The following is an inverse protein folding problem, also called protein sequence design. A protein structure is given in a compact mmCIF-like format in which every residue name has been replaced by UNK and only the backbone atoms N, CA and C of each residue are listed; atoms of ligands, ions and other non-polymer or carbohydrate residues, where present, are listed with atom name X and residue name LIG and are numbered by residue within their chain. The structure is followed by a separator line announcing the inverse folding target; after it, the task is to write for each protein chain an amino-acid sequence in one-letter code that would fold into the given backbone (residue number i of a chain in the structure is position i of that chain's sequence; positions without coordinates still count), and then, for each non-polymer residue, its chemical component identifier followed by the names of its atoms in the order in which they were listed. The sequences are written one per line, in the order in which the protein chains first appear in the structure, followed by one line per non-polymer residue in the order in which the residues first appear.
data_IF_748314321592
#
_entry.id   IF_748314321592
#
_cell.length_a   1.000
_cell.length_b   1.000
_cell.length_c   1.000
_cell.angle_alpha   90.00
_cell.angle_beta   90.00
_cell.angle_gamma   90.00
#
_symmetry.space_group_name_H-M   'P 1'
#
loop_
_entity.id
_entity.type
_entity.pdbx_description
1 polymer ?
#
# COMPACT_ATOMS: atom_id res chain seq x y z
N UNK A 1 24.95 -32.97 -3.39
CA UNK A 1 26.12 -33.61 -2.58
C UNK A 1 27.21 -32.14 -1.98
N UNK A 2 27.79 -32.00 -3.30
CA UNK A 2 28.50 -30.71 -2.94
C UNK A 2 28.16 -29.14 -2.26
N UNK A 3 26.61 -29.14 -2.60
CA UNK A 3 26.43 -27.80 -1.70
C UNK A 3 26.72 -28.01 0.00
N UNK A 4 26.47 -29.08 0.59
CA UNK A 4 26.00 -29.43 1.94
C UNK A 4 27.14 -29.77 2.66
N UNK A 5 28.52 -30.18 1.61
CA UNK A 5 30.11 -30.18 2.10
C UNK A 5 30.66 -28.68 2.05
N UNK A 6 30.45 -27.32 1.11
CA UNK A 6 30.47 -26.43 1.55
C UNK A 6 29.99 -25.92 2.26
N UNK A 7 28.94 -25.84 2.67
CA UNK A 7 27.98 -25.17 4.08
C UNK A 7 28.54 -25.95 5.62
N UNK A 8 28.96 -26.82 5.73
CA UNK A 8 29.67 -27.71 6.80
C UNK A 8 30.90 -27.01 6.62
N UNK A 9 31.90 -26.92 5.61
CA UNK A 9 33.31 -25.83 5.95
C UNK A 9 32.95 -25.02 6.31
N UNK A 10 31.90 -24.03 5.84
CA UNK A 10 31.34 -22.49 6.12
C UNK A 10 31.70 -22.74 7.69
N UNK A 11 30.66 -23.19 8.12
CA UNK A 11 30.28 -23.85 9.21
C UNK A 11 31.52 -24.16 10.34
N UNK A 12 32.35 -24.72 10.15
CA UNK A 12 33.12 -25.08 10.49
C UNK A 12 34.54 -23.83 10.97
N UNK A 13 34.86 -23.31 10.30
CA UNK A 13 35.94 -21.82 9.90
C UNK A 13 35.02 -20.97 10.69
N UNK A 14 33.61 -20.59 10.85
CA UNK A 14 33.29 -19.72 11.88
C UNK A 14 33.25 -19.98 13.45
N UNK A 15 33.53 -21.15 13.87
CA UNK A 15 33.32 -21.91 14.51
C UNK A 15 34.90 -21.79 15.35
N UNK A 16 35.86 -21.67 14.35
CA UNK A 16 37.39 -21.99 14.99
C UNK A 16 37.66 -20.51 15.30
N UNK A 17 36.70 -19.75 14.72
CA UNK A 17 37.27 -17.82 15.49
C UNK A 17 36.98 -17.69 16.12
N UNK A 18 36.33 -18.14 17.31
CA UNK A 18 35.53 -17.65 18.97
C UNK A 18 36.24 -18.15 20.10
N UNK A 19 37.17 -17.60 20.17
CA UNK A 19 38.13 -17.86 21.59
C UNK A 19 36.86 -17.88 22.78
N UNK A 20 36.59 -19.23 23.37
CA UNK A 20 35.45 -19.47 24.47
C UNK A 20 36.08 -19.44 25.70
N UNK A 21 35.91 -18.29 25.87
CA UNK A 21 35.84 -17.69 27.76
C UNK A 21 34.04 -17.32 27.97
N UNK A 22 34.20 -17.98 29.19
CA UNK A 22 33.59 -18.05 30.63
C UNK A 22 33.04 -16.55 30.86
N UNK A 23 32.35 -15.95 29.94
CA UNK A 23 31.52 -14.94 30.53
C UNK A 23 30.07 -15.24 31.63
N UNK A 24 30.20 -14.80 33.04
CA UNK A 24 29.18 -15.27 34.32
C UNK A 24 27.93 -14.00 34.51
N UNK A 25 27.81 -13.30 33.24
CA UNK A 25 26.59 -12.38 33.33
C UNK A 25 25.04 -12.64 33.89
N UNK A 26 24.55 -12.18 35.17
CA UNK A 26 22.82 -12.44 35.09
C UNK A 26 22.66 -11.48 34.86
N UNK A 27 21.00 -11.43 33.91
CA UNK A 27 20.00 -10.62 34.58
C UNK A 27 19.41 -10.17 35.45
N UNK A 28 19.22 -9.29 35.92
CA UNK A 28 18.19 -9.53 37.38
C UNK A 28 17.43 -8.18 37.09
N UNK A 29 16.86 -7.82 35.64
CA UNK A 29 15.84 -6.39 35.36
C UNK A 29 15.04 -7.59 34.45
N UNK A 30 13.72 -7.14 34.43
CA UNK A 30 12.47 -7.60 33.79
C UNK A 30 13.20 -6.64 32.42
N UNK A 31 13.57 -6.93 31.51
CA UNK A 31 13.83 -6.17 30.17
C UNK A 31 12.62 -7.16 29.30
N UNK A 32 11.61 -6.31 29.49
CA UNK A 32 10.22 -6.43 28.34
C UNK A 32 11.22 -6.55 26.65
N UNK A 33 10.15 -7.30 26.05
CA UNK A 33 10.65 -6.96 24.60
C UNK A 33 10.17 -5.85 23.97
N UNK A 34 11.23 -4.81 23.74
CA UNK A 34 10.58 -3.71 23.11
C UNK A 34 10.31 -3.92 21.19
N UNK A 35 9.49 -2.91 20.78
CA UNK A 35 9.18 -2.96 19.21
C UNK A 35 9.27 -1.96 19.05
N UNK A 36 10.12 -1.80 17.44
CA UNK A 36 10.04 -0.40 17.24
C UNK A 36 9.58 -0.63 16.10
N UNK A 37 8.88 0.74 15.59
CA UNK A 37 7.94 0.85 14.35
C UNK A 37 8.80 1.99 13.16
N UNK A 38 9.18 1.01 11.83
CA UNK A 38 9.78 1.67 10.55
C UNK A 38 8.67 2.29 9.77
N UNK A 39 8.43 3.53 9.57
CA UNK A 39 7.02 3.73 8.36
C UNK A 39 7.69 4.39 7.51
N UNK A 40 7.16 3.66 6.28
CA UNK A 40 7.81 4.07 5.11
C UNK A 40 7.08 3.73 3.71
N UNK A 41 6.50 5.09 2.92
CA UNK A 41 5.94 4.83 1.82
C UNK A 41 6.53 4.46 0.30
N UNK A 42 6.05 4.24 -0.52
CA UNK A 42 6.57 4.26 -1.96
C UNK A 42 6.63 5.55 -2.56
N UNK A 43 7.20 6.59 -1.89
CA UNK A 43 7.74 7.76 -2.67
C UNK A 43 8.75 7.87 -1.87
N UNK A 44 9.52 7.59 -0.40
CA UNK A 44 11.01 7.25 -0.35
C UNK A 44 11.02 6.76 -1.40
N UNK A 45 12.11 6.88 -2.19
CA UNK A 45 13.05 5.96 -3.24
C UNK A 45 13.57 5.03 -3.04
N UNK A 46 13.74 4.07 -3.66
CA UNK A 46 13.98 2.74 -4.02
C UNK A 46 14.63 2.07 -2.94
N UNK A 47 15.14 2.96 -1.66
CA UNK A 47 16.01 2.63 -0.64
C UNK A 47 15.19 3.58 0.34
N UNK A 48 15.41 3.19 1.25
CA UNK A 48 14.99 3.69 3.07
C UNK A 48 15.99 3.17 4.13
N UNK A 49 16.07 4.52 4.88
CA UNK A 49 17.05 4.07 6.23
C UNK A 49 16.89 4.53 7.07
N UNK A 50 16.82 4.18 8.45
CA UNK A 50 16.72 4.81 9.74
C UNK A 50 17.64 3.98 10.88
N UNK A 51 18.03 4.86 11.77
CA UNK A 51 18.59 4.39 12.97
C UNK A 51 17.60 4.64 14.28
N UNK A 52 18.38 3.28 14.98
CA UNK A 52 17.61 3.20 16.44
C UNK A 52 18.60 2.67 17.36
N UNK A 53 18.20 3.08 18.54
CA UNK A 53 19.02 2.29 19.08
C UNK A 53 18.72 1.46 20.35
N UNK A 54 19.04 0.24 20.62
CA UNK A 54 18.60 -0.64 21.80
C UNK A 54 19.76 -0.61 23.08
N UNK A 55 18.98 0.26 24.36
CA UNK A 55 19.72 0.19 25.39
C UNK A 55 19.11 -0.92 26.81
N UNK A 56 19.85 -2.44 26.47
CA UNK A 56 19.92 -3.18 27.74
C UNK A 56 19.92 -2.92 29.14
N UNK A 57 19.49 -2.82 29.89
CA UNK A 57 19.79 -2.26 31.17
C UNK A 57 19.41 -3.78 32.39
N UNK A 58 19.70 -3.41 33.76
CA UNK A 58 19.90 -4.63 34.55
C UNK A 58 20.73 -5.37 34.58
N UNK A 59 21.87 -5.54 34.06
CA UNK A 59 23.16 -6.62 33.79
C UNK A 59 23.46 -6.37 35.51
N UNK A 60 24.46 -7.43 35.45
CA UNK A 60 25.45 -8.23 36.16
C UNK A 60 26.56 -8.84 36.40
N UNK A 61 27.31 -8.76 35.69
CA UNK A 61 28.51 -9.51 35.50
C UNK A 61 29.60 -10.21 36.47
N UNK A 62 30.45 -10.88 36.50
CA UNK A 62 31.37 -11.35 37.45
C UNK A 62 32.78 -10.97 36.78
N UNK A 63 32.94 -10.91 35.89
CA UNK A 63 34.36 -10.78 35.39
C UNK A 63 34.60 -10.08 34.67
N UNK A 64 35.83 -9.01 34.76
CA UNK A 64 35.88 -7.85 34.25
C UNK A 64 35.92 -8.50 32.75
N UNK A 65 35.82 -8.86 32.43
CA UNK A 65 36.36 -9.13 30.82
C UNK A 65 34.92 -9.82 30.20
N UNK A 66 33.69 -9.59 30.93
CA UNK A 66 32.67 -9.86 30.23
C UNK A 66 31.98 -8.90 29.31
N UNK A 67 31.36 -9.79 28.25
CA UNK A 67 30.91 -8.75 26.84
C UNK A 67 29.31 -9.08 26.32
N UNK A 68 28.98 -8.30 26.35
CA UNK A 68 27.82 -8.13 25.74
C UNK A 68 27.68 -8.43 23.91
N UNK A 69 27.28 -9.14 23.35
CA UNK A 69 27.11 -9.45 22.00
C UNK A 69 25.87 -9.09 21.38
N UNK A 70 25.97 -8.53 19.83
CA UNK A 70 24.89 -7.89 19.05
C UNK A 70 24.58 -8.55 18.11
N UNK A 71 23.26 -8.85 17.56
CA UNK A 71 22.72 -9.58 16.42
C UNK A 71 21.81 -9.60 15.83
N UNK A 72 22.19 -9.28 14.79
CA UNK A 72 20.59 -9.26 14.10
C UNK A 72 20.05 -10.25 13.05
N UNK A 73 19.09 -10.94 13.06
CA UNK A 73 18.49 -11.56 12.23
C UNK A 73 18.06 -10.96 10.67
N UNK A 74 18.27 -10.07 10.65
CA UNK A 74 17.85 -9.66 9.08
C UNK A 74 18.39 -8.95 8.02
N UNK A 75 19.71 -9.70 8.12
CA UNK A 75 20.90 -9.81 7.36
C UNK A 75 20.33 -9.54 5.76
N UNK A 76 20.28 -9.28 5.16
CA UNK A 76 19.82 -9.12 3.53
C UNK A 76 18.16 -10.10 3.15
N UNK A 77 17.43 -10.05 4.19
CA UNK A 77 16.09 -10.51 4.20
C UNK A 77 15.45 -9.98 3.32
N UNK A 78 14.40 -10.70 2.41
CA UNK A 78 13.24 -10.18 1.34
C UNK A 78 11.93 -10.26 2.21
N UNK A 79 11.12 -9.29 2.85
CA UNK A 79 10.15 -9.30 3.26
C UNK A 79 9.01 -8.38 2.51
N UNK A 80 7.77 -9.66 1.94
CA UNK A 80 6.98 -9.05 1.15
C UNK A 80 5.68 -8.52 1.90
N UNK A 81 4.70 -7.41 0.92
CA UNK A 81 4.35 -6.73 1.85
C UNK A 81 2.52 -7.02 1.04
N UNK A 82 1.30 -7.30 1.09
CA UNK A 82 0.41 -6.91 0.12
C UNK A 82 0.36 -8.18 -0.80
N UNK A 83 0.21 -10.05 -0.35
CA UNK A 83 0.24 -11.04 -0.78
C UNK A 83 2.40 -11.43 -1.41
N UNK A 84 3.06 -10.18 -1.22
CA UNK A 84 4.47 -10.12 -1.85
C UNK A 84 4.41 -9.94 -3.54
N UNK A 85 3.05 -8.73 -3.45
CA UNK A 85 3.02 -7.97 -4.40
C UNK A 85 4.27 -6.74 -4.28
N UNK A 86 4.59 -6.26 -3.05
CA UNK A 86 5.43 -5.27 -3.39
C UNK A 86 6.72 -6.17 -2.40
N UNK A 87 7.58 -5.85 -2.35
CA UNK A 87 8.94 -6.33 -1.89
C UNK A 87 10.12 -5.44 -1.62
N UNK A 88 10.82 -5.71 -0.11
CA UNK A 88 11.85 -5.12 0.32
C UNK A 88 13.08 -6.02 0.72
N UNK A 89 14.65 -5.95 0.31
CA UNK A 89 15.56 -6.61 0.95
C UNK A 89 15.94 -5.36 2.35
N UNK A 90 15.66 -6.30 3.03
CA UNK A 90 16.28 -5.66 4.94
C UNK A 90 17.06 -5.91 5.08
N UNK A 91 18.28 -4.98 5.63
CA UNK A 91 19.40 -4.94 6.03
C UNK A 91 19.56 -4.13 7.79
N UNK A 92 20.64 -5.29 8.55
CA UNK A 92 20.18 -4.05 9.72
C UNK A 92 21.59 -4.18 10.63
N UNK A 93 22.35 -3.09 10.05
CA UNK A 93 23.80 -3.17 10.34
C UNK A 93 24.05 -2.41 11.96
N UNK A 94 25.06 -3.23 12.39
CA UNK A 94 24.93 -2.89 14.22
C UNK A 94 26.29 -2.40 14.70
N UNK A 95 25.99 -1.11 15.32
CA UNK A 95 27.16 -0.51 15.81
C UNK A 95 27.27 0.12 17.56
N UNK A 96 28.11 -0.79 17.65
CA UNK A 96 29.29 -1.58 17.98
C UNK A 96 28.43 -3.16 17.79
N UNK A 97 29.28 -4.01 17.24
CA UNK A 97 28.32 -5.62 17.65
C UNK A 97 28.62 -6.23 19.00
N UNK A 98 29.59 -5.93 19.60
CA UNK A 98 30.26 -6.43 21.25
C UNK A 98 30.32 -5.01 21.95
N UNK A 99 30.27 -5.65 23.22
CA UNK A 99 30.49 -4.16 24.25
C UNK A 99 31.37 -5.35 25.54
N UNK A 100 32.60 -4.57 26.24
CA UNK A 100 32.93 -5.04 27.28
C UNK A 100 32.50 -4.41 28.07
N UNK A 101 31.52 -5.33 29.18
CA UNK A 101 30.55 -4.71 30.45
C UNK A 101 31.84 -4.82 31.54
N UNK A 102 32.36 -5.79 31.86
CA UNK A 102 33.10 -5.98 33.23
C UNK A 102 32.41 -5.96 34.25
N UNK A 103 32.84 -6.00 35.63
CA UNK A 103 31.95 -6.24 36.60
C UNK A 103 31.17 -4.71 37.23
N UNK A 104 30.98 -3.48 36.27
CA UNK A 104 30.93 -2.13 36.82
C UNK A 104 29.62 -1.58 36.15
N UNK A 105 29.30 -2.30 34.73
CA UNK A 105 28.23 -2.31 33.86
C UNK A 105 27.09 -2.64 33.78
N UNK A 106 26.38 -1.88 33.92
CA UNK A 106 24.29 -1.95 34.83
C UNK A 106 23.76 -1.79 32.95
N UNK A 107 24.47 -1.64 31.70
CA UNK A 107 23.77 -0.87 30.82
C UNK A 107 24.70 -1.25 29.96
N UNK A 108 24.23 -1.01 28.76
CA UNK A 108 24.91 -1.04 27.62
C UNK A 108 24.04 -0.22 26.32
N UNK A 109 24.74 -0.45 25.08
CA UNK A 109 23.89 0.63 24.15
C UNK A 109 24.51 0.08 22.84
N UNK A 110 23.91 0.05 21.90
CA UNK A 110 23.76 -0.48 20.58
C UNK A 110 23.13 0.76 19.91
N UNK A 111 23.62 0.93 18.46
CA UNK A 111 22.94 1.49 17.46
C UNK A 111 22.78 0.70 16.58
N UNK A 112 21.86 0.59 16.01
CA UNK A 112 21.67 -0.12 14.49
C UNK A 112 20.65 0.76 13.77
N UNK A 113 21.27 0.35 12.16
CA UNK A 113 20.68 1.09 10.91
C UNK A 113 19.39 0.34 9.95
N UNK A 114 18.56 0.09 10.12
CA UNK A 114 17.48 -0.61 9.24
C UNK A 114 18.02 0.19 7.92
N UNK A 115 17.96 -0.25 6.58
CA UNK A 115 18.03 -0.66 5.55
C UNK A 115 17.55 -1.25 4.63
N UNK A 116 15.91 -0.48 4.24
CA UNK A 116 15.39 -1.28 3.13
C UNK A 116 15.15 -0.89 1.75
N UNK A 117 15.57 -2.08 1.04
CA UNK A 117 15.84 -1.58 -0.58
C UNK A 117 14.78 -2.69 -1.62
N UNK A 118 14.33 -1.80 -2.50
CA UNK A 118 13.41 -2.43 -3.28
C UNK A 118 13.49 -3.78 -3.79
N UNK A 119 13.03 -5.08 -3.60
CA UNK A 119 13.70 -5.93 -4.22
C UNK A 119 12.78 -6.90 -5.12
N UNK A 120 13.15 -7.34 -5.87
CA UNK A 120 12.55 -8.65 -7.09
C UNK A 120 12.27 -9.78 -6.99
N UNK A 121 13.67 -10.34 -5.67
CA UNK A 121 14.05 -11.31 -5.30
C UNK A 121 12.77 -12.18 -4.49
N UNK A 122 12.51 -13.70 -4.22
CA UNK A 122 12.25 -14.49 -3.38
C UNK A 122 12.07 -13.99 -2.36
N UNK A 123 10.09 -13.40 -1.98
CA UNK A 123 9.92 -13.10 -0.30
C UNK A 123 10.56 -14.54 -0.01
N UNK A 124 11.01 -14.04 1.71
CA UNK A 124 11.11 -15.06 2.77
C UNK A 124 10.32 -14.88 3.76
N UNK A 125 9.24 -13.96 3.57
CA UNK A 125 7.84 -14.21 4.20
C UNK A 125 7.30 -12.92 3.33
N UNK A 126 5.42 -12.92 3.51
CA UNK A 126 4.99 -11.94 3.20
C UNK A 126 3.63 -12.17 4.09
N UNK A 127 2.96 -10.59 4.04
CA UNK A 127 1.97 -10.66 4.39
C UNK A 127 0.91 -9.83 3.83
N UNK A 128 0.01 -10.87 3.98
CA UNK A 128 -1.69 -9.51 2.74
C UNK A 128 -1.89 -8.32 2.95
N UNK A 129 -1.39 -7.69 4.56
CA UNK A 129 -1.56 -5.97 4.50
C UNK A 129 -0.19 -5.44 4.32
N UNK A 130 -0.27 -4.23 5.05
CA UNK A 130 1.12 -3.03 4.59
C UNK A 130 2.05 -3.45 5.88
N UNK A 131 1.47 -4.05 6.81
CA UNK A 131 2.44 -4.48 8.21
C UNK A 131 2.70 -5.94 8.64
N UNK A 132 4.29 -5.56 8.71
CA UNK A 132 4.70 -7.06 9.00
C UNK A 132 5.78 -6.44 10.42
N UNK A 133 5.47 -7.09 11.26
CA UNK A 133 5.93 -7.56 12.50
C UNK A 133 7.54 -8.80 12.96
N UNK A 134 8.43 -8.67 12.47
CA UNK A 134 9.76 -9.28 13.11
C UNK A 134 10.33 -9.07 14.67
N UNK A 135 10.16 -10.67 14.96
CA UNK A 135 10.15 -11.17 16.19
C UNK A 135 11.92 -11.10 16.65
N UNK A 136 11.94 -10.35 17.79
CA UNK A 136 13.69 -10.31 17.53
C UNK A 136 14.67 -9.85 16.39
N UNK A 137 14.47 -8.91 15.61
CA UNK A 137 15.21 -8.64 14.82
C UNK A 137 16.37 -8.21 15.09
N UNK A 138 16.43 -7.14 16.15
CA UNK A 138 17.47 -7.78 16.53
C UNK A 138 17.89 -7.98 18.53
N UNK A 139 19.26 -8.81 18.70
CA UNK A 139 19.11 -9.25 19.73
C UNK A 139 20.49 -8.93 20.64
N UNK A 140 20.39 -8.80 22.02
CA UNK A 140 21.71 -8.97 22.60
C UNK A 140 21.69 -9.48 23.52
N UNK A 141 23.10 -10.25 23.84
CA UNK A 141 23.35 -11.78 24.51
C UNK A 141 24.04 -11.61 25.57
N UNK A 142 23.90 -11.37 26.79
CA UNK A 142 25.31 -12.05 27.47
C UNK A 142 26.00 -12.95 27.74
N UNK A 143 25.18 -14.13 27.10
CA UNK A 143 25.53 -15.36 27.39
C UNK A 143 27.16 -15.89 26.79
N UNK A 144 27.76 -16.47 26.79
CA UNK A 144 28.91 -17.24 26.01
C UNK A 144 28.52 -17.99 24.76
N UNK A 145 27.02 -18.69 24.93
CA UNK A 145 26.07 -18.90 24.08
C UNK A 145 26.19 -18.31 23.38
N UNK A 146 26.35 -16.61 23.23
CA UNK A 146 25.92 -15.36 22.27
C UNK A 146 25.73 -16.44 20.77
N UNK A 147 26.97 -17.06 20.14
CA UNK A 147 27.50 -17.83 18.96
C UNK A 147 26.06 -18.94 19.35
N UNK A 148 25.90 -19.67 19.84
CA UNK A 148 24.75 -20.69 19.75
C UNK A 148 23.28 -19.91 19.39
N UNK A 149 23.18 -18.65 20.41
CA UNK A 149 22.31 -17.93 19.65
C UNK A 149 22.04 -17.18 18.32
N UNK A 150 23.18 -16.82 18.36
CA UNK A 150 23.79 -16.29 16.85
C UNK A 150 23.40 -17.26 16.03
N UNK A 151 23.93 -18.76 16.32
CA UNK A 151 24.23 -20.11 14.65
C UNK A 151 22.46 -20.43 14.90
N UNK A 152 22.33 -20.28 16.36
CA UNK A 152 20.53 -20.72 16.23
C UNK A 152 19.43 -19.80 15.29
N UNK A 153 19.46 -18.71 15.50
CA UNK A 153 19.21 -17.25 14.55
C UNK A 153 19.66 -17.93 13.20
N UNK A 154 20.49 -18.12 12.10
CA UNK A 154 21.44 -18.67 11.62
C UNK A 154 20.76 -19.88 10.86
N UNK A 155 20.94 -20.83 11.70
CA UNK A 155 19.68 -22.55 10.73
C UNK A 155 18.69 -21.43 10.94
N UNK A 156 17.70 -21.08 11.24
CA UNK A 156 16.44 -20.12 10.26
C UNK A 156 16.50 -19.47 9.50
N UNK A 157 17.97 -19.14 8.87
CA UNK A 157 18.20 -18.47 7.69
C UNK A 157 18.22 -19.65 6.28
N UNK A 158 17.81 -20.92 6.66
CA UNK A 158 18.31 -22.36 5.71
C UNK A 158 16.95 -22.95 6.15
N UNK A 159 15.62 -22.71 7.02
CA UNK A 159 14.36 -23.14 6.49
C UNK A 159 13.84 -22.48 6.05
N UNK A 160 12.52 -23.56 4.84
CA UNK A 160 11.61 -22.67 3.77
C UNK A 160 10.93 -21.93 5.07
N UNK A 161 10.54 -21.42 6.49
CA UNK A 161 9.60 -20.89 7.03
C UNK A 161 10.54 -20.25 7.86
N UNK A 162 11.37 -19.03 7.43
CA UNK A 162 11.98 -18.18 8.58
C UNK A 162 11.60 -17.21 9.75
N UNK A 163 10.77 -16.93 9.67
CA UNK A 163 9.64 -16.38 10.73
C UNK A 163 9.36 -17.44 11.48
N UNK A 164 8.92 -18.67 11.40
CA UNK A 164 8.24 -19.77 12.42
C UNK A 164 9.51 -20.40 13.13
N UNK A 165 11.02 -20.47 12.35
CA UNK A 165 11.53 -20.66 13.36
C UNK A 165 12.56 -19.52 13.96
N UNK A 166 11.95 -18.35 13.62
CA UNK A 166 12.86 -17.70 14.76
C UNK A 166 11.61 -16.92 15.74
N UNK A 167 10.39 -17.48 15.65
CA UNK A 167 9.62 -17.08 16.57
C UNK A 167 10.17 -18.68 18.13
N UNK A 168 10.07 -19.64 17.08
CA UNK A 168 10.43 -21.10 18.16
C UNK A 168 11.72 -20.60 18.55
N UNK A 169 12.44 -20.03 18.05
CA UNK A 169 13.94 -19.64 18.61
C UNK A 169 13.70 -19.09 19.94
N UNK A 170 12.98 -17.62 19.80
CA UNK A 170 12.72 -16.53 20.35
C UNK A 170 12.35 -17.15 21.98
N UNK A 171 11.09 -17.77 21.95
CA UNK A 171 10.62 -18.90 22.60
C UNK A 171 11.73 -19.65 23.59
N UNK A 172 12.81 -20.10 22.90
CA UNK A 172 13.88 -20.61 23.88
C UNK A 172 14.76 -19.81 24.79
N UNK A 173 14.45 -18.67 24.07
CA UNK A 173 15.56 -17.35 24.81
C UNK A 173 15.15 -17.49 26.25
N UNK A 174 16.62 -18.00 27.08
CA UNK A 174 16.78 -17.74 29.13
C UNK A 174 17.23 -16.42 29.33
N UNK A 175 17.15 -16.20 30.20
CA UNK A 175 17.05 -14.57 30.89
C UNK A 175 18.55 -14.28 30.92
N UNK A 176 19.13 -14.32 29.88
CA UNK A 176 20.26 -13.25 30.06
C UNK A 176 20.47 -12.97 27.88
N UNK A 177 19.58 -12.61 27.81
CA UNK A 177 19.04 -12.26 26.02
C UNK A 177 18.41 -10.70 26.04
N UNK A 178 17.99 -9.88 25.40
CA UNK A 178 17.56 -8.26 25.19
C UNK A 178 16.89 -8.49 23.69
N UNK A 179 15.99 -8.17 23.82
CA UNK A 179 15.04 -8.68 22.05
C UNK A 179 14.51 -7.33 21.88
N UNK A 180 14.47 -6.84 20.41
CA UNK A 180 13.75 -6.26 20.16
C UNK A 180 13.09 -6.26 18.56
N UNK A 181 11.99 -6.51 18.78
CA UNK A 181 11.38 -6.58 17.48
C UNK A 181 11.31 -5.31 16.25
N UNK A 182 11.11 -5.57 15.07
CA UNK A 182 11.00 -4.22 14.52
C UNK A 182 9.10 -4.58 12.81
N UNK A 183 8.80 -3.64 13.59
CA UNK A 183 7.34 -3.88 12.59
C UNK A 183 7.82 -2.65 11.58
N UNK A 184 7.73 -3.12 10.63
CA UNK A 184 7.65 -2.44 9.30
C UNK A 184 6.25 -2.26 8.95
N UNK A 185 6.04 -0.75 8.35
CA UNK A 185 4.47 -0.22 8.18
C UNK A 185 5.06 0.13 6.76
N UNK A 186 4.65 -0.41 5.95
CA UNK A 186 4.21 0.19 4.28
C UNK A 186 3.61 0.96 3.66
N UNK A 187 3.35 1.97 3.64
CA UNK A 187 2.02 2.67 2.90
C UNK A 187 2.30 3.25 1.13
N UNK A 188 1.09 2.56 0.92
CA UNK A 188 1.34 2.24 -0.44
C UNK A 188 0.88 3.86 -1.26
N UNK A 189 1.61 4.02 -2.76
CA UNK A 189 0.51 5.21 -3.21
C UNK A 189 -0.68 4.86 -3.22
N UNK A 190 -1.68 6.03 -3.04
CA UNK A 190 -3.19 5.96 -3.73
C UNK A 190 -3.50 5.64 -5.18
N UNK A 191 -4.46 4.38 -5.54
CA UNK A 191 -4.85 4.22 -6.82
C UNK A 191 -5.20 5.50 -7.36
N UNK A 192 -5.07 6.00 -8.65
CA UNK A 192 -5.53 6.69 -9.15
C UNK A 192 -6.12 6.93 -10.56
N UNK A 193 -6.98 7.60 -11.09
CA UNK A 193 -7.73 7.01 -12.41
C UNK A 193 -7.66 8.95 -12.52
N UNK A 194 -7.45 8.76 -14.32
CA UNK A 194 -7.55 9.57 -14.93
C UNK A 194 -8.53 9.71 -16.37
N UNK A 195 -9.29 10.63 -16.52
CA UNK A 195 -9.81 10.92 -17.98
C UNK A 195 -9.07 11.00 -19.12
N UNK A 196 -8.71 10.07 -20.44
CA UNK A 196 -7.84 10.64 -21.21
C UNK A 196 -9.10 11.35 -22.05
N UNK A 197 -8.65 12.23 -23.17
CA UNK A 197 -9.46 13.25 -23.96
C UNK A 197 -10.47 12.30 -24.71
N UNK A 198 -11.67 12.31 -24.21
CA UNK A 198 -13.05 11.76 -24.77
C UNK A 198 -13.42 12.94 -25.99
N UNK A 199 -13.33 12.02 -27.19
CA UNK A 199 -14.13 12.72 -28.26
C UNK A 199 -15.02 13.38 -28.04
N UNK A 200 -15.59 14.14 -28.58
CA UNK A 200 -17.31 14.90 -28.07
C UNK A 200 -18.38 13.82 -28.61
N UNK A 201 -19.45 13.32 -28.10
CA UNK A 201 -20.73 13.44 -28.08
C UNK A 201 -21.56 13.51 -29.33
N UNK A 202 -21.66 13.40 -30.36
CA UNK A 202 -22.78 14.21 -31.76
C UNK A 202 -23.59 13.61 -32.00
N UNK A 203 -24.70 13.91 -31.88
CA UNK A 203 -26.14 13.62 -32.54
C UNK A 203 -26.44 13.79 -33.52
N UNK A 204 -27.20 12.41 -34.31
CA UNK A 204 -27.88 13.11 -35.61
C UNK A 204 -28.50 14.42 -36.08
N UNK A 205 -28.45 15.39 -36.98
CA UNK A 205 -29.29 16.28 -37.21
C UNK A 205 -30.86 15.74 -37.42
N UNK A 206 -31.97 16.35 -36.48
CA UNK A 206 -33.32 16.15 -36.15
C UNK A 206 -34.17 17.00 -36.58
N UNK A 207 -35.42 16.72 -36.94
CA UNK A 207 -36.03 17.85 -37.83
C UNK A 207 -37.11 18.22 -36.85
N UNK A 208 -37.45 19.39 -36.72
CA UNK A 208 -38.75 20.10 -35.40
C UNK A 208 -39.68 19.06 -35.79
N UNK A 209 -40.42 18.54 -36.37
CA UNK A 209 -41.60 18.33 -36.79
C UNK A 209 -41.71 16.77 -35.80
N UNK A 210 -40.29 15.82 -35.09
CA UNK A 210 -40.05 14.80 -34.65
C UNK A 210 -40.33 15.64 -33.01
N UNK A 211 -39.81 16.73 -32.89
CA UNK A 211 -40.28 17.59 -31.29
C UNK A 211 -41.53 17.67 -30.65
N UNK A 212 -42.28 17.33 -30.64
CA UNK A 212 -43.92 17.44 -30.73
C UNK A 212 -44.18 17.52 -29.29
N UNK A 213 -43.82 16.68 -28.41
CA UNK A 213 -43.88 16.37 -27.55
C UNK A 213 -43.07 16.21 -26.22
N UNK A 214 -43.07 16.59 -25.11
CA UNK A 214 -42.19 16.86 -23.78
C UNK A 214 -42.37 15.40 -23.77
N UNK A 215 -40.59 15.33 -23.51
CA UNK A 215 -40.08 14.05 -23.02
C UNK A 215 -38.51 13.84 -23.78
N UNK A 216 -38.60 11.93 -24.04
CA UNK A 216 -36.93 11.68 -24.48
C UNK A 216 -37.70 11.57 -25.94
N UNK A 217 -36.52 11.42 -27.12
CA UNK A 217 -36.81 11.51 -28.07
C UNK A 217 -36.25 10.37 -28.77
N UNK A 218 -37.34 9.30 -29.10
CA UNK A 218 -36.18 7.96 -29.28
C UNK A 218 -36.14 7.19 -30.45
N UNK A 219 -35.92 8.34 -31.51
CA UNK A 219 -35.69 7.98 -32.99
C UNK A 219 -34.05 8.20 -33.06
N UNK A 220 -33.64 9.05 -32.51
CA UNK A 220 -32.12 9.59 -32.81
C UNK A 220 -31.37 9.20 -31.53
N UNK A 221 -29.78 9.17 -31.83
CA UNK A 221 -29.23 8.88 -30.51
C UNK A 221 -27.69 8.96 -31.17
N UNK A 222 -26.57 9.87 -30.42
CA UNK A 222 -25.44 9.50 -30.23
C UNK A 222 -24.45 8.71 -29.18
N UNK A 223 -23.76 8.03 -29.32
CA UNK A 223 -23.00 7.65 -28.41
C UNK A 223 -21.74 7.98 -28.46
N UNK A 224 -20.86 7.80 -27.45
CA UNK A 224 -19.35 8.06 -27.13
C UNK A 224 -18.40 7.20 -25.93
N UNK A 225 -17.36 6.93 -25.56
CA UNK A 225 -17.25 6.43 -24.33
C UNK A 225 -16.16 7.42 -23.71
N UNK A 226 -16.12 7.24 -22.18
CA UNK A 226 -15.38 8.01 -21.50
C UNK A 226 -14.30 7.01 -21.23
N UNK A 227 -12.77 7.20 -21.64
CA UNK A 227 -12.07 6.66 -21.84
C UNK A 227 -10.97 7.20 -20.18
N UNK A 228 -10.75 6.02 -19.11
CA UNK A 228 -9.90 6.37 -17.93
C UNK A 228 -8.76 5.64 -18.19
N UNK A 229 -7.40 6.23 -17.65
CA UNK A 229 -6.28 5.64 -17.24
C UNK A 229 -5.89 5.43 -15.98
N UNK A 230 -5.98 4.40 -14.96
CA UNK A 230 -5.17 3.96 -14.22
C UNK A 230 -3.84 3.63 -13.18
N UNK A 231 -3.86 4.32 -12.80
CA UNK A 231 -2.18 3.71 -11.78
C UNK A 231 -2.51 3.68 -10.37
N UNK A 232 -1.09 3.10 -9.97
CA UNK A 232 -0.65 2.49 -8.25
C UNK A 232 -1.66 1.43 -7.96
N UNK A 233 -1.73 0.77 -8.53
CA UNK A 233 -2.26 -0.73 -8.46
C UNK A 233 -0.98 -1.30 -7.81
N UNK A 234 -1.42 -2.58 -6.40
CA UNK A 234 -0.80 -3.28 -5.57
C UNK A 234 -1.26 -4.58 -6.34
N UNK A 235 -0.38 -5.53 -6.79
CA UNK A 235 -0.87 -6.67 -6.90
C UNK A 235 -2.32 -6.87 -7.79
N UNK A 236 -2.30 -6.02 -9.11
CA UNK A 236 -3.55 -5.53 -9.83
C UNK A 236 -4.69 -5.26 -9.14
N UNK A 237 -4.57 -4.88 -7.95
CA UNK A 237 -5.89 -4.21 -6.65
C UNK A 237 -5.75 -2.80 -6.47
N UNK A 238 -6.62 -2.48 -6.53
CA UNK A 238 -6.99 -0.86 -5.88
C UNK A 238 -6.71 -0.72 -4.72
N UNK A 239 -5.57 0.25 -4.13
CA UNK A 239 -5.42 0.43 -3.06
C UNK A 239 -6.67 1.44 -2.09
N UNK A 240 -7.45 2.30 -3.00
CA UNK A 240 -8.50 2.77 -2.25
C UNK A 240 -9.84 2.52 -3.02
N UNK A 241 -11.59 3.20 -2.74
CA UNK A 241 -12.34 2.93 -3.36
C UNK A 241 -12.20 4.39 -4.63
N UNK A 242 -12.90 4.06 -5.64
CA UNK A 242 -12.98 4.80 -6.94
C UNK A 242 -14.37 5.03 -7.35
N UNK A 243 -14.80 5.95 -7.30
CA UNK A 243 -16.14 6.45 -7.91
C UNK A 243 -16.46 7.35 -9.25
N UNK A 244 -16.63 6.97 -10.12
CA UNK A 244 -16.91 7.90 -11.60
C UNK A 244 -18.39 8.09 -11.83
N UNK A 245 -18.45 9.56 -11.81
CA UNK A 245 -19.60 10.18 -12.11
C UNK A 245 -19.60 11.51 -12.86
N UNK A 246 -20.66 12.01 -13.21
CA UNK A 246 -20.58 13.38 -14.30
C UNK A 246 -21.14 14.59 -13.65
N UNK A 247 -20.81 15.58 -13.64
CA UNK A 247 -21.14 17.02 -13.44
C UNK A 247 -21.47 18.01 -14.32
N UNK A 248 -21.97 19.00 -14.11
CA UNK A 248 -22.64 20.07 -15.63
C UNK A 248 -23.52 21.02 -14.82
N UNK A 249 -22.64 22.49 -14.85
CA UNK A 249 -23.25 23.30 -15.32
C UNK A 249 -24.35 24.16 -16.27
N UNK A 250 -24.78 23.22 -17.20
CA UNK A 250 -25.73 23.35 -18.62
C UNK A 250 -27.17 22.73 -17.82
N UNK A 251 -27.23 22.26 -16.72
CA UNK A 251 -28.35 21.31 -16.54
C UNK A 251 -29.48 22.71 -16.30
N UNK A 252 -30.77 22.03 -16.82
CA UNK A 252 -31.95 22.80 -16.70
C UNK A 252 -32.31 22.97 -15.15
N UNK A 253 -32.58 24.00 -15.11
CA UNK A 253 -32.94 24.33 -13.49
C UNK A 253 -34.22 23.46 -13.24
N UNK A 254 -33.79 22.81 -11.36
CA UNK A 254 -35.42 21.87 -10.71
C UNK A 254 -34.84 20.69 -11.55
N UNK A 255 -34.11 20.44 -12.50
CA UNK A 255 -33.85 19.09 -13.31
C UNK A 255 -31.92 18.63 -12.99
N UNK A 256 -31.78 17.00 -12.61
CA UNK A 256 -30.57 16.65 -12.88
C UNK A 256 -30.22 15.74 -13.69
N UNK A 257 -31.00 15.30 -14.67
CA UNK A 257 -30.42 14.87 -16.10
C UNK A 257 -30.67 15.00 -17.48
N UNK A 258 -31.57 16.63 -17.37
CA UNK A 258 -31.56 17.48 -18.68
C UNK A 258 -29.92 18.45 -18.63
N UNK A 259 -29.43 17.99 -20.04
CA UNK A 259 -28.47 18.91 -20.08
C UNK A 259 -28.88 20.05 -20.99
N UNK A 260 -29.35 21.72 -20.84
CA UNK A 260 -29.68 22.31 -21.97
C UNK A 260 -28.62 23.04 -22.30
N UNK A 261 -28.99 23.36 -23.58
CA UNK A 261 -27.94 24.70 -24.43
C UNK A 261 -28.25 25.78 -23.70
N UNK A 262 -26.96 26.78 -23.57
CA UNK A 262 -27.29 28.15 -23.24
C UNK A 262 -28.24 29.08 -23.45
N UNK A 263 -28.95 28.58 -24.82
CA UNK A 263 -29.95 29.28 -25.28
C UNK A 263 -31.40 29.26 -25.04
N UNK A 264 -31.23 28.17 -24.17
CA UNK A 264 -32.93 27.38 -23.63
C UNK A 264 -33.51 26.98 -25.24
N UNK A 265 -33.52 25.93 -25.60
CA UNK A 265 -34.49 26.35 -27.03
C UNK A 265 -35.28 25.45 -26.57
N UNK A 266 -35.78 25.00 -25.57
CA UNK A 266 -36.89 24.24 -25.11
C UNK A 266 -36.40 22.18 -25.26
N UNK A 267 -35.24 22.06 -26.11
CA UNK A 267 -34.88 20.88 -26.25
C UNK A 267 -33.57 20.51 -25.52
N UNK A 268 -33.30 19.48 -25.01
CA UNK A 268 -31.69 19.28 -23.99
C UNK A 268 -31.11 17.69 -24.63
N UNK A 269 -30.30 17.30 -23.47
CA UNK A 269 -29.86 15.87 -23.92
C UNK A 269 -29.85 15.07 -22.70
N UNK A 270 -30.44 14.02 -22.47
CA UNK A 270 -30.57 13.31 -21.76
C UNK A 270 -29.58 12.28 -22.07
N UNK A 271 -28.70 11.92 -20.56
CA UNK A 271 -27.78 10.85 -21.01
C UNK A 271 -27.95 8.96 -20.48
N UNK A 272 -27.55 8.60 -21.17
CA UNK A 272 -27.27 7.11 -20.40
C UNK A 272 -26.21 6.61 -20.44
N UNK A 273 -26.15 5.54 -19.95
CA UNK A 273 -24.85 4.08 -19.93
C UNK A 273 -25.28 3.02 -19.89
N UNK A 274 -24.14 2.40 -20.53
CA UNK A 274 -24.50 0.65 -20.07
C UNK A 274 -25.17 -0.14 -18.30
N UNK A 275 -25.18 1.31 -17.79
CA UNK A 275 -25.55 0.88 -16.56
C UNK A 275 -26.69 1.29 -15.41
N UNK A 276 -27.24 2.45 -16.35
CA UNK A 276 -28.36 3.15 -16.15
C UNK A 276 -28.85 3.82 -16.96
N UNK A 277 -30.06 3.72 -17.45
CA UNK A 277 -31.22 4.37 -18.46
C UNK A 277 -30.92 5.71 -18.76
N UNK A 278 -30.74 6.30 -17.08
CA UNK A 278 -30.52 7.91 -17.26
C UNK A 278 -29.86 8.21 -16.17
N UNK A 279 -28.71 8.47 -16.30
CA UNK A 279 -27.65 9.69 -15.94
C UNK A 279 -27.90 10.38 -15.18
N UNK A 280 -28.30 10.71 -13.92
CA UNK A 280 -28.17 11.81 -12.99
C UNK A 280 -26.99 12.52 -12.63
N UNK A 281 -26.90 13.93 -13.46
CA UNK A 281 -25.39 14.45 -12.96
C UNK A 281 -25.76 15.13 -12.12
N UNK A 282 -24.65 15.46 -10.92
CA UNK A 282 -24.19 16.37 -9.61
C UNK A 282 -24.15 17.80 -11.25
N UNK A 283 -25.00 18.79 -10.01
CA UNK A 283 -24.75 20.26 -10.41
C UNK A 283 -23.56 20.78 -9.93
N UNK A 284 -22.56 21.74 -10.93
CA UNK A 284 -21.23 21.75 -10.69
C UNK A 284 -21.53 22.88 -9.43
N UNK A 285 -20.51 22.25 -8.10
CA UNK A 285 -20.34 22.99 -6.95
C UNK A 285 -21.07 22.21 -6.12
N UNK A 286 -21.96 21.20 -6.34
CA UNK A 286 -22.41 20.87 -5.21
C UNK A 286 -21.76 19.58 -4.62
N UNK A 287 -22.12 19.33 -3.69
CA UNK A 287 -21.15 17.61 -3.13
C UNK A 287 -22.09 16.88 -3.21
N UNK A 288 -21.50 15.55 -3.81
CA UNK A 288 -22.08 14.72 -4.01
C UNK A 288 -22.85 13.64 -2.89
N UNK A 289 -22.19 14.34 -1.75
CA UNK A 289 -22.62 13.34 -0.23
C UNK A 289 -24.17 14.16 0.10
N UNK A 290 -24.49 15.02 -0.47
CA UNK A 290 -25.56 15.93 -0.20
C UNK A 290 -26.66 15.32 -1.50
N UNK A 291 -26.26 14.57 -2.64
CA UNK A 291 -27.19 14.49 -3.58
C UNK A 291 -27.14 13.08 -4.02
N UNK A 292 -28.06 12.40 -3.14
CA UNK A 292 -28.14 10.73 -3.34
C UNK A 292 -28.82 10.37 -4.73
N UNK A 293 -29.25 11.17 -5.33
CA UNK A 293 -29.95 10.76 -6.82
C UNK A 293 -28.39 10.64 -8.13
N UNK A 294 -27.56 11.09 -7.28
CA UNK A 294 -26.38 11.05 -8.57
C UNK A 294 -25.87 9.82 -9.29
N UNK A 295 -25.94 9.18 -10.37
CA UNK A 295 -25.53 7.76 -10.79
C UNK A 295 -24.04 8.15 -11.03
N UNK A 296 -23.59 6.85 -10.21
CA UNK A 296 -22.18 6.50 -10.21
C UNK A 296 -21.98 4.98 -11.98
N UNK A 297 -21.28 6.12 -12.60
CA UNK A 297 -21.61 5.17 -14.09
C UNK A 297 -20.34 4.20 -13.65
N UNK A 298 -19.15 4.25 -12.86
CA UNK A 298 -17.91 3.02 -12.63
C UNK A 298 -17.70 3.54 -11.02
N UNK A 299 -17.93 1.95 -10.42
CA UNK A 299 -17.24 1.71 -8.99
C UNK A 299 -16.09 1.15 -8.85
N UNK A 300 -14.87 1.33 -8.25
CA UNK A 300 -14.11 0.24 -8.44
C UNK A 300 -14.05 0.26 -6.23
N UNK A 301 -13.80 -1.16 -5.80
CA UNK A 301 -13.75 -0.71 -4.68
C UNK A 301 -12.13 -1.13 -3.86
N UNK A 302 -12.06 -0.51 -2.67
CA UNK A 302 -10.78 -0.70 -2.06
C UNK A 302 -10.19 -2.43 -2.29
N UNK A 303 -9.40 -2.59 -2.66
CA UNK A 303 -8.65 -4.44 -2.84
C UNK A 303 -9.41 -5.13 -4.06
N UNK A 304 -10.12 -4.04 -5.12
CA UNK A 304 -10.85 -4.44 -6.14
C UNK A 304 -9.94 -4.69 -7.08
N UNK A 305 -9.96 -5.46 -8.05
CA UNK A 305 -9.00 -5.25 -9.51
C UNK A 305 -8.86 -4.21 -10.18
N UNK A 306 -8.16 -3.52 -9.88
CA UNK A 306 -7.58 -2.05 -10.99
C UNK A 306 -7.04 -2.52 -12.20
N UNK A 307 -7.84 -2.19 -12.80
CA UNK A 307 -7.17 -2.59 -14.86
C UNK A 307 -6.34 -0.85 -14.92
N UNK A 308 -5.30 -1.18 -15.96
CA UNK A 308 -4.92 0.40 -16.29
C UNK A 308 -5.83 1.07 -17.34
N UNK A 309 -6.60 0.54 -17.94
CA UNK A 309 -7.78 1.55 -18.81
C UNK A 309 -9.16 0.87 -18.67
N UNK A 310 -10.40 1.86 -18.34
CA UNK A 310 -11.68 1.78 -18.41
C UNK A 310 -12.35 2.46 -19.24
N UNK A 311 -13.22 1.91 -20.08
CA UNK A 311 -14.14 2.41 -21.02
C UNK A 311 -15.57 2.30 -20.44
N UNK A 312 -15.98 3.58 -20.40
CA UNK A 312 -17.48 3.78 -19.37
C UNK A 312 -18.20 3.95 -21.33
N UNK A 313 -19.14 3.48 -21.92
CA UNK A 313 -20.16 4.14 -22.87
C UNK A 313 -21.59 4.59 -22.06
N UNK A 314 -21.33 6.25 -23.17
CA UNK A 314 -22.37 6.86 -22.28
C UNK A 314 -23.28 7.13 -23.83
N UNK A 315 -24.17 7.15 -23.99
CA UNK A 315 -25.16 7.43 -25.12
C UNK A 315 -25.84 8.87 -24.71
N UNK A 316 -26.37 9.59 -26.00
CA UNK A 316 -27.17 10.87 -25.66
C UNK A 316 -28.36 10.71 -26.81
N UNK A 317 -29.61 10.78 -26.06
CA UNK A 317 -30.69 11.44 -26.73
C UNK A 317 -31.32 12.73 -26.39
N UNK A 318 -32.00 13.60 -27.64
CA UNK A 318 -32.81 14.53 -27.34
C UNK A 318 -33.73 14.46 -26.01
N UNK A 319 -33.64 15.54 -25.43
CA UNK A 319 -35.48 15.66 -24.55
C UNK A 319 -36.03 16.53 -24.75
N UNK A 320 -37.28 16.40 -25.27
CA UNK A 320 -38.26 17.87 -25.19
C UNK A 320 -38.34 18.66 -23.90
N UNK A 321 -38.61 19.46 -23.16
CA UNK A 321 -38.81 20.19 -21.82
C UNK A 321 -39.97 21.12 -22.29
N UNK A 322 -39.74 21.69 -23.14
CA UNK A 322 -40.62 22.68 -23.76
C UNK A 322 -40.90 22.97 -25.06
N UNK A 323 -41.65 22.80 -25.28
CA UNK A 323 -42.15 22.94 -26.72
C UNK A 323 -42.43 23.81 -27.03
N UNK A 324 -43.12 24.74 -26.57
CA UNK A 324 -43.30 26.37 -27.23
C UNK A 324 -41.71 26.94 -27.68
N UNK A 325 -40.67 26.34 -26.83
CA UNK A 325 -39.63 27.49 -27.21
C UNK A 325 -38.77 27.26 -28.18
N UNK A 326 -38.86 25.90 -28.98
CA UNK A 326 -38.65 25.29 -29.70
C UNK A 326 -38.03 25.97 -31.06
N UNK A 327 -37.12 25.90 -31.51
CA UNK A 327 -36.78 26.66 -33.09
C UNK A 327 -34.91 26.37 -33.25
N UNK A 328 -35.13 26.25 -34.75
CA UNK A 328 -33.83 25.80 -35.31
C UNK A 328 -32.48 25.92 -34.91
N UNK A 329 -31.32 25.63 -35.18
CA UNK A 329 -30.02 25.98 -34.67
C UNK A 329 -29.56 24.80 -34.01
N UNK A 330 -28.19 25.15 -33.66
CA UNK A 330 -27.20 24.32 -33.15
C UNK A 330 -27.25 24.16 -31.61
N UNK A 331 -27.42 22.99 -30.88
CA UNK A 331 -27.67 22.69 -29.39
C UNK A 331 -25.87 22.05 -28.92
N UNK A 332 -25.50 22.86 -27.98
CA UNK A 332 -24.36 22.23 -27.30
C UNK A 332 -24.86 22.35 -26.17
N UNK A 333 -24.17 21.54 -24.88
CA UNK A 333 -23.96 21.39 -23.39
C UNK A 333 -22.69 20.73 -23.23
N UNK A 334 -22.27 20.96 -21.87
CA UNK A 334 -20.99 20.61 -21.83
C UNK A 334 -21.14 19.25 -20.13
N UNK A 335 -20.55 18.50 -20.01
CA UNK A 335 -20.58 17.05 -19.00
C UNK A 335 -19.19 17.26 -18.53
N UNK A 336 -18.62 17.16 -17.21
CA UNK A 336 -17.70 17.11 -16.74
C UNK A 336 -17.30 15.50 -16.09
N UNK A 337 -16.27 14.88 -16.68
CA UNK A 337 -16.31 13.66 -15.75
C UNK A 337 -15.69 14.07 -14.45
N UNK A 338 -16.05 13.40 -13.55
CA UNK A 338 -15.64 13.63 -11.92
C UNK A 338 -15.20 12.16 -11.20
N UNK A 339 -14.07 11.65 -10.47
CA UNK A 339 -14.11 10.98 -10.08
C UNK A 339 -13.24 11.53 -8.42
N UNK A 340 -14.17 10.70 -7.77
CA UNK A 340 -14.05 10.88 -6.33
C UNK A 340 -13.47 9.75 -5.46
N UNK A 341 -12.50 9.83 -4.78
CA UNK A 341 -11.72 8.66 -4.24
C UNK A 341 -12.10 8.99 -2.76
N UNK A 342 -12.20 7.37 -1.63
CA UNK A 342 -12.68 7.83 -0.39
C UNK A 342 -11.93 7.27 0.49
#
# INVERSE_FOLDING_TARGET
MMYKLKLIIILSMLLSAFNLAHAGCSNKGTYTTHTQIVNFDENASDSYSRTFTMEPTGISCDNDKDTIYYVSSLNDKVIGFYDGAVRFKVSVTLTPTQEVLGKTKNTSRVSYLVNLTKSTAQVNASVIGGTITVPSAVTASTDKNASNVVLSFITCLFSGDFFNCLSDRVNKLSGATFQENITFNFIPKDSTCLPIVTAPLILPDIHRAELRSVGTVNSLSGSTQIALHCDDAIGNNSTRGISVYLSSDDLLDGSDFILKDKMDNGVGFELSSGTADRIHLLRTGNSISNSPAVTIIKKIKKGEQLLQQYTIPVTAKYYVYDVAKIRTGKLNATAYVRINYD
#
